data_IF_923976738626
#
_entry.id   IF_923976738626
#
_cell.length_a   1.000
_cell.length_b   1.000
_cell.length_c   1.000
_cell.angle_alpha   90.00
_cell.angle_beta   90.00
_cell.angle_gamma   90.00
#
_symmetry.space_group_name_H-M   'P 1'
#
loop_
_entity.id
_entity.type
_entity.pdbx_description
1 polymer ?
#
# COMPACT_ATOMS: atom_id res chain seq x y z
N UNK A 1 -14.17 8.39 -5.08
CA UNK A 1 -13.56 7.34 -4.75
C UNK A 1 -12.50 7.34 -3.85
N UNK A 2 -12.41 7.69 -2.33
CA UNK A 2 -10.92 8.35 -1.95
C UNK A 2 -9.99 7.41 -2.12
N UNK A 3 -8.96 8.60 -2.48
CA UNK A 3 -7.29 8.32 -2.82
C UNK A 3 -6.86 8.85 -1.56
N UNK A 4 -5.83 7.79 -1.19
CA UNK A 4 -4.87 8.37 0.56
C UNK A 4 -3.75 9.06 -0.60
N UNK A 5 -3.77 10.70 0.66
CA UNK A 5 -2.76 10.99 -0.58
C UNK A 5 -1.43 10.57 0.17
N UNK A 6 -0.35 10.89 -0.81
CA UNK A 6 0.63 10.58 -0.93
C UNK A 6 1.72 11.21 -0.71
N UNK A 7 1.80 11.10 1.39
CA UNK A 7 2.26 11.73 2.24
C UNK A 7 3.56 10.82 3.27
N UNK A 8 4.36 11.73 3.60
CA UNK A 8 5.26 10.67 4.49
C UNK A 8 4.98 9.98 5.72
N UNK A 9 3.55 11.34 6.24
CA UNK A 9 2.64 10.76 7.38
C UNK A 9 1.47 9.46 7.06
N UNK A 10 1.22 9.44 6.11
CA UNK A 10 0.11 8.09 5.54
C UNK A 10 1.15 6.86 5.43
N UNK A 11 2.83 7.22 4.85
CA UNK A 11 3.53 6.18 4.71
C UNK A 11 3.55 5.57 6.27
N UNK A 12 3.74 6.08 7.07
CA UNK A 12 3.98 6.00 8.15
C UNK A 12 2.95 4.87 8.91
N UNK A 13 1.52 5.61 8.84
CA UNK A 13 0.60 4.85 9.39
C UNK A 13 -0.26 3.56 8.25
N UNK A 14 0.61 3.58 7.32
CA UNK A 14 0.58 2.40 6.42
C UNK A 14 0.66 0.73 7.09
N UNK A 15 0.26 -0.16 6.47
CA UNK A 15 0.25 -1.44 7.17
C UNK A 15 0.32 -2.27 5.69
N UNK A 16 0.51 -1.94 4.94
CA UNK A 16 0.39 -2.45 3.26
C UNK A 16 1.16 -3.58 3.53
N UNK A 17 2.63 -3.57 4.07
CA UNK A 17 3.54 -4.29 4.18
C UNK A 17 3.56 -6.30 5.16
N UNK A 18 2.49 -5.87 5.96
CA UNK A 18 2.21 -6.70 6.85
C UNK A 18 0.89 -7.68 6.20
N UNK A 19 0.31 -7.22 5.08
CA UNK A 19 -0.72 -8.08 4.42
C UNK A 19 -0.15 -9.58 4.20
N UNK A 20 -0.97 -10.68 4.33
CA UNK A 20 -0.40 -12.22 4.28
C UNK A 20 -0.25 -12.27 2.92
N UNK A 21 -0.72 -11.60 1.67
CA UNK A 21 -0.36 -11.61 0.31
C UNK A 21 0.70 -11.15 -0.09
N UNK A 22 1.23 -10.25 0.70
CA UNK A 22 2.91 -9.39 0.49
C UNK A 22 3.65 -10.46 1.30
N UNK A 23 4.25 -11.50 0.61
CA UNK A 23 4.81 -12.64 0.53
C UNK A 23 6.13 -12.32 0.88
N UNK A 24 7.18 -13.09 1.90
CA UNK A 24 8.81 -12.59 1.87
C UNK A 24 9.51 -12.31 0.95
N UNK A 25 9.09 -12.91 -0.61
CA UNK A 25 9.79 -12.79 -1.45
C UNK A 25 9.39 -11.33 -1.69
N UNK A 26 8.29 -10.62 -1.75
CA UNK A 26 7.89 -9.44 -2.08
C UNK A 26 8.41 -8.29 -1.31
N UNK A 27 8.62 -8.55 0.11
CA UNK A 27 9.30 -7.71 0.95
C UNK A 27 10.91 -7.75 0.36
N UNK A 28 11.26 -8.69 -0.02
CA UNK A 28 12.79 -8.39 -0.13
C UNK A 28 13.08 -7.79 -1.33
N UNK A 29 12.07 -8.20 -2.60
CA UNK A 29 12.23 -7.76 -3.62
C UNK A 29 11.85 -5.97 -3.50
N UNK A 30 11.56 -5.34 -2.40
CA UNK A 30 11.03 -3.97 -2.61
C UNK A 30 11.76 -3.27 -1.63
N UNK A 31 12.49 -4.45 -0.89
CA UNK A 31 12.87 -3.99 0.75
C UNK A 31 14.04 -2.50 0.32
N UNK A 32 14.81 -1.99 -0.68
CA UNK A 32 15.74 -1.03 -1.27
C UNK A 32 14.83 0.44 -1.64
N UNK A 33 13.88 -0.28 -2.28
CA UNK A 33 12.56 0.93 -3.33
C UNK A 33 12.05 1.43 -1.64
N UNK A 34 11.25 0.83 -0.51
CA UNK A 34 10.77 0.90 0.46
C UNK A 34 12.04 2.14 1.65
N UNK A 35 13.17 1.34 1.41
CA UNK A 35 14.19 2.18 2.55
C UNK A 35 14.04 3.42 2.20
N UNK A 36 14.60 3.80 0.61
CA UNK A 36 14.55 5.44 -0.32
C UNK A 36 13.58 5.97 0.08
N UNK A 37 12.37 5.16 -0.06
CA UNK A 37 10.92 5.80 0.42
C UNK A 37 11.17 6.62 1.47
N UNK A 38 11.56 6.23 2.25
CA UNK A 38 11.61 6.31 3.84
C UNK A 38 12.41 7.54 4.48
N UNK A 39 13.03 7.59 3.47
CA UNK A 39 14.84 8.46 3.54
C UNK A 39 14.43 9.65 2.35
N UNK A 40 13.26 9.61 1.71
CA UNK A 40 12.95 10.56 0.53
C UNK A 40 11.38 11.31 0.89
N UNK A 41 11.32 12.53 -0.14
CA UNK A 41 9.79 13.39 -0.30
C UNK A 41 8.82 11.66 -1.19
N UNK A 42 8.06 10.98 -0.80
CA UNK A 42 7.36 10.15 -0.95
C UNK A 42 6.35 10.41 -2.12
N UNK A 43 6.49 11.95 -2.22
CA UNK A 43 5.10 12.87 -3.37
C UNK A 43 5.72 12.94 -4.57
N UNK A 44 7.21 12.47 -4.80
CA UNK A 44 7.67 12.31 -5.79
C UNK A 44 7.74 10.87 -6.40
N UNK A 45 7.40 9.92 -5.86
CA UNK A 45 7.48 8.73 -6.22
C UNK A 45 6.39 7.95 -6.86
N UNK A 46 5.99 7.81 -8.24
CA UNK A 46 5.05 6.91 -8.63
C UNK A 46 5.33 5.53 -8.13
N UNK A 47 5.95 4.66 -7.81
CA UNK A 47 5.65 3.84 -7.02
C UNK A 47 5.92 3.50 -5.54
N UNK A 48 5.18 2.79 -4.47
CA UNK A 48 5.46 2.50 -3.23
C UNK A 48 4.67 1.43 -2.97
N UNK A 49 5.31 0.02 -2.74
CA UNK A 49 4.68 -1.23 -2.32
C UNK A 49 4.39 -1.24 -0.91
N UNK A 50 5.39 -0.18 0.04
CA UNK A 50 4.63 0.46 0.98
C UNK A 50 3.29 1.03 1.60
N UNK A 51 2.70 1.59 0.24
CA UNK A 51 1.30 2.12 0.24
C UNK A 51 0.38 1.52 -0.96
N UNK A 52 0.80 0.49 -1.15
CA UNK A 52 -0.42 -0.12 -2.57
C UNK A 52 -1.87 -0.16 -1.91
N UNK A 53 -2.38 -0.18 -0.72
CA UNK A 53 -3.99 -0.26 -0.37
C UNK A 53 -3.95 1.38 -0.25
N UNK A 54 -3.48 1.76 -0.89
CA UNK A 54 -3.69 3.10 -0.14
C UNK A 54 -3.90 4.04 -1.59
N UNK A 55 -3.33 3.78 -2.72
CA UNK A 55 -3.07 5.03 -4.02
C UNK A 55 -3.35 3.78 -5.11
N UNK A 56 -2.39 2.73 -5.25
CA UNK A 56 -2.24 1.73 -6.71
C UNK A 56 -1.94 0.58 -6.70
N UNK A 57 -2.61 -0.32 -7.21
CA UNK A 57 -2.10 -1.77 -7.21
C UNK A 57 -0.52 -2.42 -6.79
N UNK A 58 -0.78 -3.47 -5.71
CA UNK A 58 0.70 -4.04 -6.05
C UNK A 58 1.54 -4.41 -7.18
N UNK A 59 2.64 -4.64 -7.36
CA UNK A 59 3.43 -5.13 -8.49
C UNK A 59 3.82 -6.74 -8.15
N UNK A 60 3.55 -6.27 -7.24
CA UNK A 60 3.81 -7.89 -6.42
C UNK A 60 3.24 -9.24 -6.33
N UNK A 61 1.85 -8.29 -5.32
CA UNK A 61 0.80 -9.10 -5.07
C UNK A 61 -0.09 -9.33 -6.72
N UNK A 62 -0.58 -10.34 -6.62
CA UNK A 62 -1.45 -10.71 -8.62
C UNK A 62 -2.58 -11.80 -7.70
N UNK A 63 -2.62 -12.70 -6.66
CA UNK A 63 -3.61 -12.57 -6.29
C UNK A 63 -4.38 -12.09 -4.96
N UNK A 64 -5.91 -12.66 -5.43
CA UNK A 64 -6.68 -12.07 -4.34
C UNK A 64 -6.73 -13.24 -2.92
N UNK A 65 -5.85 -12.65 -2.46
CA UNK A 65 -5.74 -13.70 -0.92
C UNK A 65 -5.58 -12.65 0.18
N UNK A 66 -6.81 -12.51 1.10
CA UNK A 66 -6.99 -11.82 2.04
C UNK A 66 -6.08 -11.26 2.54
N UNK A 67 -6.58 -9.77 2.26
CA UNK A 67 -5.76 -8.02 1.97
C UNK A 67 -6.57 -7.60 3.73
N UNK A 68 -5.49 -6.93 4.47
CA UNK A 68 -5.95 -6.47 5.39
C UNK A 68 -6.09 -4.92 6.01
N UNK A 69 -6.63 -4.51 4.59
CA UNK A 69 -6.53 -2.84 3.92
C UNK A 69 -7.55 -2.43 5.15
N UNK A 70 -9.18 -3.52 5.21
CA UNK A 70 -9.79 -2.23 6.07
C UNK A 70 -9.50 -2.34 7.78
N UNK A 71 -8.76 -2.87 8.03
CA UNK A 71 -7.94 -2.78 9.65
C UNK A 71 -7.12 -1.60 9.55
N UNK A 72 -6.71 -1.14 8.26
CA UNK A 72 -5.50 0.08 8.37
C UNK A 72 -6.31 1.40 8.71
N UNK A 73 -5.82 2.26 9.77
CA UNK A 73 -6.65 3.61 10.06
C UNK A 73 -6.51 4.35 9.02
N UNK A 74 -5.71 4.53 8.28
CA UNK A 74 -5.82 5.48 6.90
C UNK A 74 -6.89 5.08 5.99
N UNK A 75 -7.62 4.24 6.09
CA UNK A 75 -8.61 3.05 5.17
C UNK A 75 -9.80 3.02 5.57
N UNK A 76 -10.04 3.70 7.22
CA UNK A 76 -11.26 4.36 8.29
C UNK A 76 -11.01 5.87 7.32
N UNK A 77 -9.96 6.04 8.08
CA UNK A 77 -9.84 8.06 7.44
C UNK A 77 -10.46 8.26 6.38
N UNK A 78 -10.00 7.83 5.47
CA UNK A 78 -10.50 8.25 4.42
C UNK A 78 -11.45 7.48 3.36
N UNK A 79 -12.46 7.02 4.70
CA UNK A 79 -13.55 5.99 3.50
C UNK A 79 -13.48 5.43 2.68
N UNK A 80 -11.98 4.55 2.38
CA UNK A 80 -12.18 3.43 1.56
C UNK A 80 -13.17 2.27 1.25
N UNK A 81 -14.35 2.51 0.64
CA UNK A 81 -15.31 1.58 1.02
C UNK A 81 -15.33 0.23 0.48
N UNK A 82 -14.24 -0.10 -0.26
CA UNK A 82 -13.66 -0.71 -1.40
C UNK A 82 -12.92 -1.86 -0.63
N UNK A 83 -12.90 -3.23 -1.47
CA UNK A 83 -11.74 -3.87 -1.29
C UNK A 83 -10.34 -4.30 -1.58
N UNK A 84 -9.75 -5.46 -2.33
CA UNK A 84 -8.42 -5.61 -3.09
C UNK A 84 -7.73 -4.77 -3.39
N UNK A 85 -7.62 -3.14 -3.18
CA UNK A 85 -6.62 -2.43 -3.71
C UNK A 85 -5.12 -3.15 -3.79
N UNK A 86 -4.82 -4.34 -3.05
CA UNK A 86 -3.16 -4.65 -3.51
C UNK A 86 -3.43 -5.26 -4.88
N UNK A 87 -4.87 -5.61 -5.63
CA UNK A 87 -4.39 -5.78 -7.26
C UNK A 87 -5.14 -5.19 -8.23
N UNK A 88 -6.23 -4.17 -7.50
CA UNK A 88 -6.87 -3.57 -8.47
C UNK A 88 -6.80 -1.96 -8.12
N UNK A 89 -6.45 -0.91 -8.72
CA UNK A 89 -6.24 0.12 -8.52
C UNK A 89 -7.43 1.00 -8.04
N UNK A 90 -7.38 1.70 -7.26
CA UNK A 90 -8.52 2.08 -6.42
C UNK A 90 -9.82 1.49 -6.14
N UNK A 91 -9.61 -0.23 -5.81
CA UNK A 91 -9.95 -1.14 -5.03
C UNK A 91 -11.25 -1.44 -6.23
N UNK A 92 -11.75 -2.89 -5.67
CA UNK A 92 -13.25 -3.54 -5.77
C UNK A 92 -14.34 -3.71 -5.02
#
# INVERSE_FOLDING_TARGET
MGTVAKTNENLKKCICMKCPSYTFTCKMLNMPGNMIAMMSDVSKKAELEAMYCAFEKSKCIKEEKGCICSTCELFKENNLGKGYFCVVTGGK
#
